data_IF_386669917829
#
_entry.id   IF_386669917829
#
_cell.length_a   1.000
_cell.length_b   1.000
_cell.length_c   1.000
_cell.angle_alpha   90.00
_cell.angle_beta   90.00
_cell.angle_gamma   90.00
#
_symmetry.space_group_name_H-M   'P 1'
#
loop_
_entity.id
_entity.type
_entity.pdbx_description
1 polymer ?
#
# COMPACT_ATOMS: atom_id res chain seq x y z
N UNK A 1 -9.66 20.38 6.96
CA UNK A 1 -10.12 20.00 7.26
C UNK A 1 -10.13 18.79 5.97
N UNK A 2 -9.21 18.89 5.19
CA UNK A 2 -8.95 17.92 3.75
C UNK A 2 -7.79 16.78 4.27
N UNK A 3 -7.48 16.29 5.07
CA UNK A 3 -6.99 15.91 5.84
C UNK A 3 -7.34 14.24 6.14
N UNK A 4 -8.41 14.51 6.94
CA UNK A 4 -8.80 13.98 7.89
C UNK A 4 -9.89 12.77 7.05
N UNK A 5 -10.74 13.53 6.22
CA UNK A 5 -11.62 12.72 5.35
C UNK A 5 -11.16 11.67 4.65
N UNK A 6 -10.20 12.09 4.05
CA UNK A 6 -9.72 11.00 3.06
C UNK A 6 -8.96 9.80 3.92
N UNK A 7 -8.09 9.98 4.98
CA UNK A 7 -8.03 9.34 6.04
C UNK A 7 -9.23 8.58 6.34
N UNK A 8 -10.28 8.90 7.02
CA UNK A 8 -11.21 8.03 7.84
C UNK A 8 -11.83 7.09 6.55
N UNK A 9 -11.60 7.84 5.32
CA UNK A 9 -12.16 7.16 3.59
C UNK A 9 -11.35 5.74 3.48
N UNK A 10 -10.42 6.11 3.76
CA UNK A 10 -8.71 4.96 3.52
C UNK A 10 -9.42 3.64 4.94
N UNK A 11 -9.45 4.89 5.99
CA UNK A 11 -9.40 3.31 6.78
C UNK A 11 -10.47 2.99 6.80
N UNK A 12 -12.01 3.09 6.51
CA UNK A 12 -13.39 2.38 6.14
C UNK A 12 -13.20 1.24 4.80
N UNK A 13 -12.51 1.56 3.66
CA UNK A 13 -11.87 1.24 2.67
C UNK A 13 -11.22 -0.31 3.11
N UNK A 14 -10.27 0.31 3.82
CA UNK A 14 -9.16 -0.54 4.11
C UNK A 14 -9.95 -2.06 5.06
N UNK A 15 -10.39 -1.39 5.93
CA UNK A 15 -11.30 -2.35 6.64
C UNK A 15 -12.37 -3.21 6.31
N UNK A 16 -12.91 -2.68 5.35
CA UNK A 16 -13.98 -3.33 4.69
C UNK A 16 -13.08 -4.34 3.74
N UNK A 17 -12.17 -3.85 3.29
CA UNK A 17 -11.06 -5.00 2.43
C UNK A 17 -10.41 -6.36 2.77
N UNK A 18 -10.27 -5.96 4.34
CA UNK A 18 -9.93 -7.10 5.74
C UNK A 18 -10.98 -7.98 5.33
N UNK A 19 -12.35 -6.90 5.91
CA UNK A 19 -13.47 -7.90 6.32
C UNK A 19 -13.54 -8.71 4.94
N UNK A 20 -13.33 -8.86 4.11
CA UNK A 20 -13.61 -9.27 2.74
C UNK A 20 -12.47 -10.18 2.51
N UNK A 21 -11.29 -10.21 2.62
CA UNK A 21 -10.47 -10.70 2.67
C UNK A 21 -10.82 -12.05 3.60
N UNK A 22 -11.46 -12.10 4.68
CA UNK A 22 -11.80 -12.69 5.82
C UNK A 22 -12.85 -13.62 5.40
N UNK A 23 -14.06 -12.54 5.03
CA UNK A 23 -15.02 -13.67 4.03
C UNK A 23 -14.77 -14.59 2.79
N UNK A 24 -13.92 -14.10 1.99
CA UNK A 24 -13.45 -15.07 0.90
C UNK A 24 -12.23 -15.87 1.66
N UNK A 25 -12.41 -15.84 2.76
CA UNK A 25 -10.82 -17.28 3.02
C UNK A 25 -9.64 -16.76 2.74
N UNK A 26 -9.20 -15.97 2.18
CA UNK A 26 -7.74 -15.21 1.32
C UNK A 26 -6.74 -14.80 2.07
N UNK A 27 -6.98 -14.47 3.64
CA UNK A 27 -6.60 -14.03 4.38
C UNK A 27 -4.62 -14.67 4.99
N UNK A 28 -5.41 -15.82 4.56
CA UNK A 28 -3.90 -17.18 4.79
C UNK A 28 -3.13 -16.49 3.73
N UNK A 29 -3.55 -16.35 2.74
CA UNK A 29 -2.64 -16.32 1.03
C UNK A 29 -1.33 -15.55 0.92
N UNK A 30 -0.48 -15.52 1.13
CA UNK A 30 0.75 -14.43 0.62
C UNK A 30 0.54 -13.54 -0.46
N UNK A 31 -0.04 -13.99 -1.50
CA UNK A 31 -0.15 -13.88 -2.64
C UNK A 31 -1.30 -12.57 -2.39
N UNK A 32 -2.33 -12.54 -1.46
CA UNK A 32 -3.59 -11.59 -1.56
C UNK A 32 -2.87 -10.44 -0.95
N UNK A 33 -2.15 -10.62 0.60
CA UNK A 33 -1.22 -9.12 0.48
C UNK A 33 -0.04 -8.51 -0.21
N UNK A 34 0.66 -9.56 -1.17
CA UNK A 34 1.14 -8.65 -2.17
C UNK A 34 0.81 -8.15 -3.58
N UNK A 35 -0.45 -8.84 -3.65
CA UNK A 35 -1.12 -8.38 -5.10
C UNK A 35 -1.64 -6.76 -4.43
N UNK A 36 -2.30 -6.64 -3.21
CA UNK A 36 -2.73 -5.24 -2.90
C UNK A 36 -1.81 -4.45 -2.52
N UNK A 37 -0.23 -4.76 -1.98
CA UNK A 37 0.59 -3.66 -2.13
C UNK A 37 1.05 -3.51 -3.73
N UNK A 38 0.89 -4.41 -4.37
CA UNK A 38 1.36 -3.89 -6.16
C UNK A 38 0.22 -3.01 -5.78
N UNK A 39 -0.97 -3.64 -6.53
CA UNK A 39 -2.35 -2.71 -6.63
C UNK A 39 -2.09 -1.11 -6.39
N UNK A 40 -2.00 -0.97 -5.27
CA UNK A 40 -1.79 0.32 -4.19
C UNK A 40 -0.41 1.37 -5.03
N UNK A 41 0.35 0.71 -5.02
CA UNK A 41 1.60 1.18 -5.61
C UNK A 41 1.69 1.74 -6.88
N UNK A 42 0.96 1.19 -7.76
CA UNK A 42 0.56 1.61 -9.19
C UNK A 42 -0.26 2.71 -9.21
N UNK A 43 -0.59 2.88 -8.76
CA UNK A 43 -1.48 4.22 -8.75
C UNK A 43 -0.85 5.53 -8.91
N UNK A 44 0.19 5.76 -8.22
CA UNK A 44 1.58 6.86 -8.14
C UNK A 44 1.87 6.83 -10.14
N UNK A 45 2.05 5.76 -10.77
CA UNK A 45 2.10 5.85 -12.42
C UNK A 45 1.29 6.40 -13.32
N UNK A 46 0.04 5.66 -12.70
CA UNK A 46 -1.34 6.30 -13.46
C UNK A 46 -1.28 8.00 -12.91
N UNK A 47 -0.88 8.43 -12.11
CA UNK A 47 -0.74 9.92 -11.86
C UNK A 47 0.04 10.69 -12.60
N UNK A 48 1.45 10.08 -12.66
CA UNK A 48 2.32 10.71 -13.50
C UNK A 48 2.47 10.22 -15.03
N UNK A 49 1.62 9.56 -15.28
CA UNK A 49 1.67 9.51 -16.32
C UNK A 49 -0.02 10.59 -16.87
N UNK A 50 -0.76 10.83 -15.86
CA UNK A 50 -1.74 12.18 -15.92
C UNK A 50 -1.24 12.99 -15.97
N UNK A 51 -0.10 13.45 -15.32
CA UNK A 51 0.42 15.04 -15.25
C UNK A 51 1.68 15.00 -16.41
N UNK A 52 1.67 14.50 -17.23
CA UNK A 52 2.61 13.87 -18.70
C UNK A 52 4.05 14.61 -18.37
N UNK A 53 4.58 14.78 -17.26
CA UNK A 53 6.05 14.98 -16.96
C UNK A 53 6.20 13.50 -17.32
N UNK A 54 7.64 13.74 -18.16
CA UNK A 54 8.68 12.47 -18.53
C UNK A 54 9.05 11.97 -16.97
N UNK A 55 9.88 12.72 -16.22
CA UNK A 55 10.62 12.39 -15.02
C UNK A 55 9.62 12.07 -14.01
N UNK A 56 8.93 12.47 -14.09
CA UNK A 56 7.58 12.04 -13.09
C UNK A 56 7.38 10.49 -13.05
N UNK A 57 6.88 10.17 -14.57
CA UNK A 57 6.47 8.54 -14.69
C UNK A 57 8.16 7.58 -14.36
N UNK A 58 9.03 8.28 -14.75
CA UNK A 58 10.13 7.07 -14.23
C UNK A 58 10.73 7.25 -13.50
N UNK A 59 10.47 8.24 -12.61
CA UNK A 59 10.41 7.92 -10.49
C UNK A 59 9.70 7.28 -10.38
N UNK A 60 8.39 7.83 -10.66
CA UNK A 60 7.09 6.86 -10.04
C UNK A 60 7.08 5.63 -10.35
N UNK A 61 7.38 5.56 -11.81
CA UNK A 61 7.61 3.51 -12.50
C UNK A 61 8.65 2.94 -11.39
N UNK A 62 9.89 3.58 -11.02
CA UNK A 62 10.93 3.25 -10.04
C UNK A 62 10.43 2.75 -8.90
N UNK A 63 9.71 3.78 -8.38
CA UNK A 63 8.82 2.96 -6.94
C UNK A 63 7.95 2.30 -7.01
N UNK A 64 7.18 2.56 -7.63
CA UNK A 64 6.31 1.40 -7.52
C UNK A 64 7.06 0.01 -7.97
N UNK A 65 8.11 -0.08 -9.25
CA UNK A 65 8.48 -1.48 -9.36
C UNK A 65 9.50 -1.81 -7.89
N UNK A 66 9.98 -1.04 -7.07
CA UNK A 66 11.01 -1.33 -5.79
C UNK A 66 9.76 -2.09 -4.89
N UNK A 67 8.32 -1.21 -4.61
CA UNK A 67 7.41 -1.70 -4.07
C UNK A 67 6.70 -3.08 -4.47
N UNK A 68 6.79 -3.18 -5.30
CA UNK A 68 6.15 -4.95 -6.02
C UNK A 68 7.28 -5.61 -5.90
N UNK A 69 8.94 -5.22 -5.89
CA UNK A 69 9.89 -6.34 -5.74
C UNK A 69 9.71 -6.66 -4.43
N UNK A 70 9.16 -5.40 -3.65
CA UNK A 70 9.28 -5.82 -1.82
C UNK A 70 8.36 -6.78 -1.51
N UNK A 71 6.97 -6.86 -2.15
CA UNK A 71 6.02 -7.41 -2.16
C UNK A 71 6.32 -8.96 -2.88
N UNK A 72 6.72 -8.64 -3.09
CA UNK A 72 7.31 -10.56 -4.26
C UNK A 72 8.08 -11.22 -3.18
N UNK A 73 9.16 -10.40 -2.79
CA UNK A 73 10.33 -11.11 -1.94
C UNK A 73 9.20 -11.43 -0.93
N UNK A 74 8.80 -10.00 -0.16
CA UNK A 74 8.16 -10.67 0.79
C UNK A 74 7.14 -11.65 1.20
N UNK A 75 6.31 -12.14 0.15
CA UNK A 75 5.63 -13.36 -0.25
C UNK A 75 6.75 -14.44 -0.05
N UNK A 76 7.66 -14.21 -0.69
CA UNK A 76 8.52 -15.27 -1.17
C UNK A 76 9.46 -15.66 0.03
N UNK A 77 9.98 -14.69 1.31
CA UNK A 77 10.80 -14.95 2.22
C UNK A 77 10.15 -14.55 3.37
N UNK A 78 10.03 -13.58 3.91
CA UNK A 78 9.46 -13.26 4.86
C UNK A 78 7.76 -12.21 4.89
N UNK A 79 7.03 -12.99 5.33
CA UNK A 79 5.50 -11.77 5.62
C UNK A 79 5.54 -10.83 6.12
N UNK A 80 7.13 -10.60 7.09
CA UNK A 80 7.12 -9.51 8.31
C UNK A 80 7.66 -8.13 6.83
N UNK A 81 8.34 -8.51 5.87
CA UNK A 81 8.66 -7.34 4.74
C UNK A 81 7.56 -7.29 4.26
N UNK A 82 6.48 -7.91 4.37
CA UNK A 82 5.26 -7.85 3.24
C UNK A 82 4.34 -6.30 4.24
N UNK A 83 4.41 -6.54 5.68
CA UNK A 83 4.21 -5.13 6.57
C UNK A 83 5.19 -4.24 6.50
N UNK A 84 6.09 -4.48 6.58
CA UNK A 84 6.95 -3.54 6.45
C UNK A 84 6.64 -2.45 4.90
N UNK A 85 6.49 -3.18 4.33
CA UNK A 85 6.27 -2.96 2.59
C UNK A 85 4.88 -2.03 2.58
N UNK A 86 3.72 -1.95 3.35
CA UNK A 86 2.86 -1.71 3.42
C UNK A 86 2.69 -0.27 3.74
N UNK A 87 3.42 -0.56 5.53
CA UNK A 87 3.74 0.55 6.17
C UNK A 87 4.76 1.59 5.06
N UNK A 88 5.65 1.08 5.21
CA UNK A 88 6.57 1.86 4.43
C UNK A 88 6.11 2.67 3.03
N UNK A 89 5.14 1.94 2.42
CA UNK A 89 4.16 3.08 1.65
C UNK A 89 3.28 3.83 1.67
N UNK A 90 2.52 3.67 3.10
CA UNK A 90 1.77 4.45 3.61
C UNK A 90 2.63 5.98 4.23
N UNK A 91 3.75 5.77 4.74
CA UNK A 91 4.59 6.49 5.17
C UNK A 91 5.10 7.49 4.03
N UNK A 92 5.71 6.80 3.00
CA UNK A 92 6.15 7.24 2.07
C UNK A 92 5.12 8.15 1.54
N UNK A 93 3.95 7.93 1.28
CA UNK A 93 2.50 8.13 0.51
C UNK A 93 2.74 10.10 1.75
N UNK A 94 2.68 10.17 2.55
CA UNK A 94 2.60 11.56 3.37
C UNK A 94 4.23 12.22 3.26
N UNK A 95 5.01 11.49 3.07
CA UNK A 95 6.43 12.38 3.18
C UNK A 95 6.92 12.73 1.49
N UNK A 96 6.41 12.13 0.70
CA UNK A 96 7.02 11.73 -0.85
C UNK A 96 6.99 13.39 -1.68
N UNK A 97 5.20 14.03 -1.00
CA UNK A 97 5.86 15.42 -1.63
C UNK A 97 6.60 16.26 -0.99
N UNK A 98 6.76 15.75 0.30
CA UNK A 98 8.06 17.29 0.74
C UNK A 98 9.70 16.91 0.08
N UNK A 99 9.99 15.86 -0.59
CA UNK A 99 11.02 15.55 -1.21
C UNK A 99 11.57 15.37 -2.75
N UNK A 100 10.07 14.77 -3.19
CA UNK A 100 10.14 14.70 -4.69
C UNK A 100 8.66 15.20 -5.26
N UNK A 101 8.71 15.47 -6.38
CA UNK A 101 7.46 16.35 -7.28
C UNK A 101 6.43 14.93 -7.25
N UNK A 102 5.36 15.52 -6.47
CA UNK A 102 4.19 14.45 -5.95
C UNK A 102 3.13 14.23 -7.23
N UNK A 103 3.01 13.44 -8.42
CA UNK A 103 1.72 13.74 -9.34
C UNK A 103 0.59 13.11 -8.98
N UNK A 104 0.24 13.01 -7.50
CA UNK A 104 -0.46 12.14 -6.63
C UNK A 104 -1.70 13.80 -6.06
N UNK A 105 -3.16 13.87 -6.27
CA UNK A 105 -3.65 14.72 -5.58
C UNK A 105 -3.20 14.75 -4.27
N UNK A 106 -3.58 16.27 -3.28
CA UNK A 106 -3.32 16.32 -2.07
C UNK A 106 -3.69 15.26 -0.58
N UNK A 107 -5.47 14.79 -1.13
CA UNK A 107 -5.89 13.95 -0.52
C UNK A 107 -5.52 12.51 -0.86
N UNK A 108 -4.54 11.86 -1.91
CA UNK A 108 -4.38 10.29 -1.84
C UNK A 108 -3.51 10.20 -0.80
N UNK A 109 -2.57 10.83 0.06
CA UNK A 109 -1.38 10.45 0.74
C UNK A 109 -1.90 10.02 2.32
N UNK A 110 -2.88 11.16 2.81
CA UNK A 110 -4.03 10.51 3.67
C UNK A 110 -4.62 9.73 3.50
N UNK A 111 -5.31 9.33 2.64
CA UNK A 111 -6.24 8.03 2.09
C UNK A 111 -5.60 6.75 1.88
N UNK A 112 -4.24 7.26 1.34
CA UNK A 112 -2.93 5.85 1.08
C UNK A 112 -2.37 5.21 2.53
N UNK A 113 -2.15 6.26 3.34
CA UNK A 113 -1.84 5.94 4.64
C UNK A 113 -2.79 4.98 5.70
N UNK A 114 -4.16 5.46 5.40
CA UNK A 114 -5.11 4.99 6.22
C UNK A 114 -5.62 3.54 5.91
N UNK A 115 -5.60 2.98 4.41
CA UNK A 115 -5.42 1.67 3.76
C UNK A 115 -4.87 0.78 4.15
N UNK A 116 -3.02 1.57 3.85
CA UNK A 116 -1.78 0.54 4.19
C UNK A 116 -1.92 0.51 5.78
N UNK A 117 -1.94 1.28 6.53
CA UNK A 117 -1.53 1.23 7.69
C UNK A 117 -2.57 -0.18 8.32
N UNK A 118 -3.95 0.10 7.83
CA UNK A 118 -5.22 -1.16 8.40
C UNK A 118 -4.55 -3.04 7.90
N UNK A 119 -4.34 -2.31 6.64
CA UNK A 119 -3.38 -4.10 5.92
C UNK A 119 -2.45 -4.36 6.57
N UNK A 120 -1.69 -3.52 6.77
CA UNK A 120 -0.42 -3.74 7.51
C UNK A 120 -0.56 -4.73 8.83
N UNK A 121 -1.58 -3.66 9.70
CA UNK A 121 -1.73 -4.17 11.10
C UNK A 121 -2.63 -5.88 11.34
N UNK A 122 -3.60 -5.74 10.50
CA UNK A 122 -3.96 -6.59 10.12
C UNK A 122 -3.21 -7.91 10.02
N UNK A 123 -2.23 -8.17 8.92
CA UNK A 123 -0.92 -8.69 8.40
C UNK A 123 -0.76 -9.03 9.56
N UNK A 124 0.27 -8.25 10.05
CA UNK A 124 0.68 -8.20 11.52
C UNK A 124 0.13 -9.08 12.81
N UNK A 125 -1.08 -8.64 12.89
CA UNK A 125 -1.65 -9.46 13.99
C UNK A 125 -1.97 -10.92 13.59
N UNK A 126 -2.25 -11.52 12.16
CA UNK A 126 -2.29 -12.41 12.01
C UNK A 126 -0.78 -13.49 12.08
N UNK A 127 0.11 -12.77 11.55
CA UNK A 127 1.67 -13.06 11.85
C UNK A 127 1.67 -13.35 13.33
N UNK A 128 1.46 -12.60 14.21
CA UNK A 128 1.62 -12.93 15.42
C UNK A 128 1.30 -13.82 16.53
N UNK A 129 -0.59 -13.92 15.67
CA UNK A 129 -0.87 -15.07 16.14
C UNK A 129 -0.11 -16.47 15.68
N UNK A 130 0.78 -16.52 15.50
CA UNK A 130 1.97 -17.89 14.64
C UNK A 130 0.73 -18.49 13.42
N UNK A 131 0.04 -17.62 13.03
CA UNK A 131 -0.78 -18.34 11.69
C UNK A 131 0.12 -18.50 10.42
N UNK A 132 0.83 -19.45 9.99
CA UNK A 132 1.44 -19.69 8.72
C UNK A 132 0.91 -19.12 7.83
N UNK A 133 1.24 -18.35 6.55
CA UNK A 133 0.81 -18.07 5.39
C UNK A 133 0.98 -19.07 3.89
N UNK A 134 0.15 -19.78 3.38
CA UNK A 134 0.52 -20.63 2.31
C UNK A 134 0.75 -19.37 0.76
#
# INVERSE_FOLDING_TARGET
MIFWVPLLAGIGLGGATVALMAIGRVMNQRGTWATAMVAIASFYVVFAIQSGNTLEIVVHTGLAAGFAALAIIGARTSSWLLVAALLGHGIFDVFAGSVIANPAPDWWGPFCLGIDVLLALALAAILQRGQALD
#
